data_IF_765795639422
#
_entry.id   IF_765795639422
#
_cell.length_a   1.000
_cell.length_b   1.000
_cell.length_c   1.000
_cell.angle_alpha   90.00
_cell.angle_beta   90.00
_cell.angle_gamma   90.00
#
_symmetry.space_group_name_H-M   'P 1'
#
loop_
_entity.id
_entity.type
_entity.pdbx_description
1 polymer ?
#
# COMPACT_ATOMS: atom_id res chain seq x y z
N UNK A 1 29.97 -2.55 -1.26
CA UNK A 1 30.07 -1.21 -2.69
C UNK A 1 28.78 -1.62 -3.18
N UNK A 2 27.81 -1.39 -3.45
CA UNK A 2 26.56 -1.39 -4.49
C UNK A 2 27.26 -0.78 -5.60
N UNK A 3 26.73 -1.14 -7.08
CA UNK A 3 27.66 -0.59 -8.22
C UNK A 3 26.91 0.72 -8.63
N UNK A 4 27.13 1.69 -8.99
CA UNK A 4 26.87 2.76 -8.65
C UNK A 4 26.51 2.49 -10.57
N UNK A 5 24.60 3.11 -10.85
CA UNK A 5 24.12 2.61 -11.95
C UNK A 5 24.66 4.04 -12.94
N UNK A 6 25.23 3.80 -14.51
CA UNK A 6 25.43 4.81 -15.02
C UNK A 6 24.54 5.98 -15.25
N UNK A 7 24.37 7.11 -15.49
CA UNK A 7 23.47 8.49 -15.51
C UNK A 7 22.80 8.21 -16.97
N UNK A 8 22.64 7.05 -17.15
CA UNK A 8 21.86 6.78 -18.48
C UNK A 8 21.19 5.94 -18.04
N UNK A 9 21.34 4.86 -17.08
CA UNK A 9 20.24 3.82 -16.59
C UNK A 9 19.26 5.13 -15.75
N UNK A 10 20.35 5.37 -14.76
CA UNK A 10 19.27 6.24 -13.75
C UNK A 10 17.89 6.32 -14.74
N UNK A 11 18.13 8.11 -15.87
CA UNK A 11 17.67 8.29 -16.92
C UNK A 11 16.40 7.31 -17.06
N UNK A 12 17.22 5.83 -17.76
CA UNK A 12 15.69 5.21 -18.24
C UNK A 12 15.00 4.33 -16.79
N UNK A 13 15.32 4.11 -15.62
CA UNK A 13 14.78 3.72 -14.60
C UNK A 13 13.58 4.63 -13.54
N UNK A 14 14.03 6.06 -13.92
CA UNK A 14 12.89 6.71 -13.35
C UNK A 14 11.57 7.09 -13.80
N UNK A 15 10.93 6.78 -15.08
CA UNK A 15 10.04 6.59 -16.05
C UNK A 15 9.33 5.52 -15.32
N UNK A 16 9.97 3.81 -15.49
CA UNK A 16 9.57 2.85 -15.14
C UNK A 16 9.42 3.11 -13.60
N UNK A 17 10.00 3.12 -12.57
CA UNK A 17 9.88 3.49 -11.05
C UNK A 17 8.31 4.37 -10.79
N UNK A 18 7.81 5.71 -11.68
CA UNK A 18 6.90 6.16 -11.53
C UNK A 18 5.63 5.23 -12.01
N UNK A 19 5.96 4.46 -13.16
CA UNK A 19 4.95 3.17 -13.35
C UNK A 19 4.23 2.23 -12.64
N UNK A 20 5.51 1.54 -11.67
CA UNK A 20 5.79 0.24 -10.86
C UNK A 20 4.54 0.74 -9.54
N UNK A 21 5.06 2.30 -9.40
CA UNK A 21 4.50 3.02 -7.70
C UNK A 21 2.76 3.17 -8.30
N UNK A 22 1.97 3.43 -10.00
CA UNK A 22 0.79 3.63 -10.00
C UNK A 22 -0.05 2.54 -9.99
N UNK A 23 1.03 1.53 -10.69
CA UNK A 23 0.33 -0.15 -10.36
C UNK A 23 0.17 -0.84 -9.54
N UNK A 24 1.34 -0.87 -8.72
CA UNK A 24 1.11 -0.77 -7.20
C UNK A 24 -0.14 -0.20 -6.16
N UNK A 25 0.08 1.02 -6.30
CA UNK A 25 -1.24 1.98 -5.46
C UNK A 25 -2.46 1.31 -6.36
N UNK A 26 -2.93 1.17 -7.64
CA UNK A 26 -3.93 0.68 -7.78
C UNK A 26 -3.94 -0.37 -7.64
N UNK A 27 -3.54 -1.66 -7.61
CA UNK A 27 -3.75 -2.75 -7.14
C UNK A 27 -4.19 -2.69 -5.27
N UNK A 28 -3.31 -1.74 -4.76
CA UNK A 28 -3.96 -1.31 -3.19
C UNK A 28 -5.04 -0.97 -2.95
N UNK A 29 -5.54 -0.27 -4.05
CA UNK A 29 -6.73 1.01 -4.02
C UNK A 29 -7.99 -0.12 -4.45
N UNK A 30 -7.68 -1.03 -5.16
CA UNK A 30 -8.73 -2.47 -5.90
C UNK A 30 -8.97 -3.19 -4.85
N UNK A 31 -8.27 -3.62 -3.89
CA UNK A 31 -7.64 -4.59 -2.60
C UNK A 31 -8.60 -3.76 -1.65
N UNK A 32 -8.72 -2.71 -1.76
CA UNK A 32 -8.82 -1.86 -0.33
C UNK A 32 -10.54 -2.10 -0.56
N UNK A 33 -11.20 -1.31 -2.24
CA UNK A 33 -12.40 -1.69 -2.34
C UNK A 33 -12.85 -2.87 -2.14
N UNK A 34 -12.32 -4.22 -2.47
CA UNK A 34 -12.85 -5.57 -2.01
C UNK A 34 -12.78 -5.93 -0.73
N UNK A 35 -11.62 -5.52 0.25
CA UNK A 35 -11.63 -5.13 1.21
C UNK A 35 -13.04 -4.67 2.27
N UNK A 36 -13.26 -3.27 2.01
CA UNK A 36 -14.20 -2.49 2.12
C UNK A 36 -16.03 -3.17 1.98
N UNK A 37 -15.59 -3.45 0.94
CA UNK A 37 -17.49 -4.14 0.68
C UNK A 37 -17.48 -5.51 0.99
N UNK A 38 -16.18 -6.66 1.54
CA UNK A 38 -16.77 -7.91 2.47
C UNK A 38 -16.14 -8.00 3.46
N UNK A 39 -15.29 -7.46 4.28
CA UNK A 39 -15.01 -7.57 5.33
C UNK A 39 -15.28 -6.36 6.57
N UNK A 40 -14.08 -4.77 6.79
CA UNK A 40 -14.50 -3.78 7.21
C UNK A 40 -14.45 -2.25 6.81
N UNK A 41 -15.38 -1.81 7.02
CA UNK A 41 -15.26 -0.12 6.13
C UNK A 41 -13.86 0.42 6.86
N UNK A 42 -13.30 0.16 7.82
CA UNK A 42 -12.25 0.62 8.89
C UNK A 42 -11.07 0.05 7.61
N UNK A 43 -10.73 -1.15 7.48
CA UNK A 43 -9.69 -1.89 7.04
C UNK A 43 -9.51 -1.30 5.40
N UNK A 44 -10.69 -1.29 5.10
CA UNK A 44 -10.61 -1.23 3.52
C UNK A 44 -10.58 0.54 3.45
N UNK A 45 -11.05 1.39 3.61
CA UNK A 45 -10.99 2.94 4.06
C UNK A 45 -9.08 3.29 3.84
N UNK A 46 -8.40 2.43 4.88
CA UNK A 46 -7.51 2.40 5.51
C UNK A 46 -6.49 2.13 3.97
N UNK A 47 -6.58 0.88 3.65
CA UNK A 47 -6.17 0.36 2.78
C UNK A 47 -6.02 0.83 1.35
N UNK A 48 -7.32 1.57 0.67
CA UNK A 48 -7.41 3.07 -0.21
C UNK A 48 -6.88 4.06 -0.17
N UNK A 49 -6.41 4.52 1.25
CA UNK A 49 -5.32 5.42 1.72
C UNK A 49 -4.23 4.94 1.45
N UNK A 50 -3.71 3.97 1.56
CA UNK A 50 -2.37 2.95 1.94
C UNK A 50 -2.04 3.58 -0.03
N UNK A 51 -3.02 3.33 -0.94
CA UNK A 51 -2.77 2.83 -2.27
C UNK A 51 -3.05 4.18 -2.90
N UNK A 52 -3.55 5.23 -2.80
CA UNK A 52 -3.68 6.30 -2.85
C UNK A 52 -2.52 7.22 -2.88
N UNK A 53 -1.87 7.04 -1.53
CA UNK A 53 -0.80 7.93 -1.20
C UNK A 53 0.58 7.00 -1.93
N UNK A 54 0.68 6.45 -2.42
CA UNK A 54 1.87 5.68 -3.87
C UNK A 54 1.74 6.23 -4.77
N UNK A 55 0.45 6.92 -5.69
CA UNK A 55 0.51 7.68 -6.88
C UNK A 55 1.07 8.98 -6.50
N UNK A 56 2.36 8.74 -7.56
CA UNK A 56 2.93 10.03 -7.76
C UNK A 56 2.34 11.90 -7.57
N UNK A 57 1.31 11.70 -8.28
CA UNK A 57 0.48 12.79 -8.20
C UNK A 57 -0.40 13.32 -6.98
N UNK A 58 -0.67 12.14 -6.17
CA UNK A 58 -1.16 12.53 -4.64
C UNK A 58 -0.21 13.22 -3.87
N UNK A 59 1.27 12.27 -4.21
CA UNK A 59 2.00 13.15 -2.73
C UNK A 59 3.03 14.23 -3.51
N UNK A 60 2.89 14.46 -5.03
CA UNK A 60 3.13 15.63 -5.01
C UNK A 60 1.99 16.99 -4.57
N UNK A 61 0.56 16.97 -4.78
CA UNK A 61 -0.30 17.16 -4.62
C UNK A 61 -0.85 17.97 -3.03
N UNK A 62 -0.22 16.58 -2.08
CA UNK A 62 0.44 16.80 -0.77
C UNK A 62 1.51 18.07 -0.40
N UNK A 63 2.73 18.01 -1.02
CA UNK A 63 3.57 18.63 -0.81
C UNK A 63 3.69 19.66 -1.22
N UNK A 64 2.95 20.17 -2.13
CA UNK A 64 2.66 21.85 -2.19
C UNK A 64 1.47 21.96 -1.26
N UNK A 65 0.42 21.10 -0.80
CA UNK A 65 -0.44 22.20 0.19
C UNK A 65 0.14 22.23 1.61
N UNK A 66 1.00 21.11 1.91
CA UNK A 66 1.40 21.03 2.99
C UNK A 66 3.06 21.77 3.12
N UNK A 67 3.40 22.43 2.10
CA UNK A 67 4.96 23.22 2.00
C UNK A 67 5.98 22.03 2.84
N UNK A 68 5.47 20.81 2.56
CA UNK A 68 6.57 20.06 3.35
C UNK A 68 7.65 18.82 1.57
N UNK A 69 8.81 18.42 1.66
CA UNK A 69 9.02 17.57 1.13
C UNK A 69 9.25 16.27 1.44
N UNK A 70 8.18 15.01 1.15
CA UNK A 70 7.65 13.85 1.47
C UNK A 70 8.58 12.95 0.72
N UNK A 71 10.08 12.64 1.68
CA UNK A 71 11.14 11.60 1.25
C UNK A 71 10.60 10.21 0.59
N UNK A 72 11.54 9.64 0.25
CA UNK A 72 10.56 8.01 -0.07
C UNK A 72 10.74 7.38 1.28
N UNK A 73 11.23 7.63 2.11
CA UNK A 73 11.50 7.03 3.54
C UNK A 73 10.15 7.39 4.24
N UNK A 74 10.26 8.57 4.51
CA UNK A 74 8.85 9.11 5.18
C UNK A 74 7.26 8.00 3.86
N UNK A 75 7.46 8.43 2.92
CA UNK A 75 6.61 7.81 2.25
C UNK A 75 6.26 6.38 2.03
N UNK A 76 7.37 5.36 2.79
CA UNK A 76 7.63 4.09 2.63
C UNK A 76 7.04 4.04 4.42
N UNK A 77 7.26 4.71 4.89
CA UNK A 77 6.90 4.63 6.50
C UNK A 77 4.65 4.82 7.08
N UNK A 78 5.01 5.95 5.88
CA UNK A 78 3.12 6.03 5.93
C UNK A 78 2.59 4.83 5.47
N UNK A 79 2.75 4.67 4.14
CA UNK A 79 1.96 2.89 3.88
C UNK A 79 2.15 2.52 4.54
N UNK A 80 3.59 2.35 5.02
CA UNK A 80 3.44 0.87 5.66
C UNK A 80 2.76 0.89 7.16
N UNK A 81 2.28 1.98 7.74
CA UNK A 81 1.74 2.07 9.01
C UNK A 81 0.03 2.10 8.30
N UNK A 82 -0.27 2.46 7.36
CA UNK A 82 -2.02 2.41 7.07
C UNK A 82 -2.27 1.03 6.77
N UNK A 83 -0.91 0.21 5.54
CA UNK A 83 -1.04 -0.92 5.34
C UNK A 83 -1.38 -2.16 7.08
N UNK A 84 -0.32 -1.54 7.56
CA UNK A 84 -0.46 -2.75 8.88
C UNK A 84 -1.38 -2.60 9.73
N UNK A 85 -1.93 -1.16 9.77
CA UNK A 85 -3.12 -1.06 10.57
C UNK A 85 -4.63 -0.97 9.66
N UNK A 86 -4.60 -1.67 8.53
CA UNK A 86 -5.63 -2.25 8.00
C UNK A 86 -5.32 -4.02 7.20
N UNK A 87 -4.21 -4.33 8.10
CA UNK A 87 -4.57 -5.46 8.30
C UNK A 87 -4.34 -6.22 9.18
N UNK A 88 -4.73 -5.26 10.91
CA UNK A 88 -5.33 -5.72 12.00
C UNK A 88 -6.94 -5.57 12.04
N UNK A 89 -7.30 -4.44 11.47
CA UNK A 89 -8.56 -4.99 10.91
C UNK A 89 -9.05 -5.96 10.13
N UNK A 90 -8.45 -6.37 9.56
CA UNK A 90 -8.85 -7.88 8.75
C UNK A 90 -8.60 -8.95 9.69
N UNK A 91 -7.70 -8.93 10.33
CA UNK A 91 -7.11 -10.17 11.47
C UNK A 91 -8.72 -10.28 12.69
N UNK A 92 -8.87 -8.95 13.17
CA UNK A 92 -10.10 -8.73 13.84
C UNK A 92 -11.11 -8.69 13.52
N UNK A 93 -11.59 -8.69 12.11
CA UNK A 93 -12.99 -9.44 11.56
C UNK A 93 -12.93 -10.72 11.03
N UNK A 94 -11.88 -11.39 11.12
CA UNK A 94 -11.97 -13.06 10.72
C UNK A 94 -12.48 -13.56 11.80
N UNK A 95 -13.66 -13.78 11.86
CA UNK A 95 -14.09 -14.77 13.11
C UNK A 95 -13.45 -16.07 12.61
N UNK A 96 -12.53 -16.83 13.39
CA UNK A 96 -11.66 -18.01 13.59
C UNK A 96 -12.43 -19.08 13.63
N UNK A 97 -14.06 -18.63 14.26
CA UNK A 97 -15.41 -19.73 14.52
C UNK A 97 -15.87 -20.32 13.03
N UNK A 98 -15.77 -19.52 12.14
CA UNK A 98 -16.56 -19.81 10.75
C UNK A 98 -14.91 -20.03 9.91
N UNK A 99 -13.89 -20.51 10.35
CA UNK A 99 -12.86 -21.17 9.56
C UNK A 99 -13.41 -22.93 8.97
N UNK A 100 -13.65 -23.05 7.21
CA UNK A 100 -14.30 -24.22 6.95
C UNK A 100 -13.22 -25.51 7.95
N UNK A 101 -13.59 -26.34 8.07
CA UNK A 101 -12.65 -27.78 8.72
C UNK A 101 -11.77 -28.53 7.92
N UNK A 102 -10.91 -27.63 7.06
CA UNK A 102 -10.43 -27.59 6.36
C UNK A 102 -8.66 -28.28 7.64
N UNK A 103 -8.54 -27.67 8.37
CA UNK A 103 -7.38 -28.16 9.08
C UNK A 103 -7.80 -28.85 10.28
N UNK A 104 -8.70 -30.12 10.55
CA UNK A 104 -8.44 -30.80 11.07
C UNK A 104 -7.78 -32.30 10.48
N UNK A 105 -7.19 -32.65 10.54
CA UNK A 105 -6.31 -33.91 10.47
C UNK A 105 -5.81 -34.18 11.98
N UNK A 106 -5.45 -33.30 13.41
CA UNK A 106 -5.02 -33.78 14.29
C UNK A 106 -5.65 -33.39 15.66
N UNK A 107 -6.90 -33.27 15.57
CA UNK A 107 -7.76 -34.01 16.61
C UNK A 107 -7.51 -35.53 17.21
#
# INVERSE_FOLDING_TARGET
>A
MLPELSEQQQRRLAPVKRYALYVIGLLFVMNGLGYFAVYTYAGGVLMIAAGLFLFPAVRSSLEIRLGVDITPLVALGVFGLLFLSSSVFALTAVDISQAPDIVAPFR
#
